data_IF_095155746100
#
_entry.id   IF_095155746100
#
_cell.length_a   1.000
_cell.length_b   1.000
_cell.length_c   1.000
_cell.angle_alpha   90.00
_cell.angle_beta   90.00
_cell.angle_gamma   90.00
#
_symmetry.space_group_name_H-M   'P 1'
#
loop_
_entity.id
_entity.type
_entity.pdbx_description
1 polymer ?
#
# COMPACT_ATOMS: atom_id res chain seq x y z
N UNK A 1 4.08 14.39 1.74
CA UNK A 1 2.83 15.03 0.98
C UNK A 1 2.05 13.93 2.14
N UNK A 2 0.75 14.12 3.25
CA UNK A 2 -0.43 12.97 3.24
C UNK A 2 -1.73 13.85 3.59
N UNK A 3 -2.02 14.75 2.42
CA UNK A 3 -2.83 15.87 2.26
C UNK A 3 -3.65 15.53 1.44
N UNK A 4 -3.62 14.32 0.89
CA UNK A 4 -4.28 13.52 -0.76
C UNK A 4 -3.88 12.54 -0.75
N UNK A 5 -4.75 11.29 -1.22
CA UNK A 5 -4.64 10.37 -1.50
C UNK A 5 -3.46 9.33 -1.78
N UNK A 6 -2.53 8.59 -1.52
CA UNK A 6 -0.90 8.34 -1.86
C UNK A 6 -1.26 6.80 -2.95
N UNK A 7 -1.04 6.98 -4.24
CA UNK A 7 -0.31 5.84 -4.23
C UNK A 7 0.92 5.37 -4.69
N UNK A 8 2.03 4.31 -4.28
CA UNK A 8 3.14 4.35 -4.27
C UNK A 8 3.58 3.23 -4.81
N UNK A 9 3.90 3.59 -6.26
CA UNK A 9 4.56 2.56 -7.42
C UNK A 9 6.45 2.06 -7.03
N UNK A 10 5.73 0.49 -7.22
CA UNK A 10 7.64 0.32 -7.12
C UNK A 10 7.48 -0.58 -7.88
N UNK A 11 8.84 -0.46 -8.95
CA UNK A 11 9.73 -1.54 -9.55
C UNK A 11 9.46 -2.75 -9.63
N UNK A 12 9.78 -3.94 -11.08
CA UNK A 12 10.17 -5.15 -10.59
C UNK A 12 11.65 -5.09 -10.05
N UNK A 13 12.52 -6.04 -9.44
CA UNK A 13 13.92 -6.40 -9.02
C UNK A 13 14.82 -6.33 -10.57
N UNK A 14 14.38 -6.56 -11.45
CA UNK A 14 15.01 -7.03 -12.75
C UNK A 14 15.40 -5.52 -13.67
N UNK A 15 14.17 -5.20 -13.75
CA UNK A 15 13.74 -3.89 -14.57
C UNK A 15 13.68 -2.24 -14.03
N UNK A 16 13.17 -2.35 -12.68
CA UNK A 16 12.93 -0.96 -11.79
C UNK A 16 11.61 -0.73 -12.47
N UNK A 17 11.10 0.69 -12.41
CA UNK A 17 9.96 0.93 -12.27
C UNK A 17 9.76 1.10 -13.93
N UNK A 18 8.63 0.90 -14.79
CA UNK A 18 8.28 1.04 -16.15
C UNK A 18 8.76 2.64 -16.77
N UNK A 19 8.99 3.00 -17.67
CA UNK A 19 9.16 4.08 -18.06
C UNK A 19 7.12 4.98 -17.94
N UNK A 20 6.49 4.35 -18.43
CA UNK A 20 4.97 4.75 -18.21
C UNK A 20 4.65 5.18 -17.01
N UNK A 21 4.88 4.10 -15.74
CA UNK A 21 4.71 4.38 -14.31
C UNK A 21 5.33 5.51 -13.91
N UNK A 22 7.16 5.72 -14.03
CA UNK A 22 7.90 7.02 -14.13
C UNK A 22 7.11 8.28 -14.80
N UNK A 23 6.69 8.34 -15.85
CA UNK A 23 5.80 9.40 -16.89
C UNK A 23 4.76 9.79 -15.88
N UNK A 24 3.97 9.34 -14.97
CA UNK A 24 2.20 9.43 -14.63
C UNK A 24 2.92 9.84 -12.60
N UNK A 25 3.86 9.69 -12.41
CA UNK A 25 4.34 9.66 -11.29
C UNK A 25 4.04 11.39 -10.63
N UNK A 26 3.64 11.81 -9.41
CA UNK A 26 3.84 12.86 -9.66
C UNK A 26 5.20 13.31 -8.42
N UNK A 27 6.16 12.43 -8.34
CA UNK A 27 6.88 12.78 -7.84
C UNK A 27 7.71 11.18 -7.74
N UNK A 28 9.01 11.50 -7.76
CA UNK A 28 10.06 10.13 -7.85
C UNK A 28 10.64 10.03 -6.52
N UNK A 29 10.68 8.90 -5.51
CA UNK A 29 11.53 8.82 -4.65
C UNK A 29 12.72 7.92 -4.78
N UNK A 30 13.90 7.68 -4.11
CA UNK A 30 15.16 7.37 -4.41
C UNK A 30 15.44 6.95 -2.29
N UNK A 31 16.03 5.90 -2.37
CA UNK A 31 16.42 5.76 -1.11
C UNK A 31 17.76 5.56 -1.09
N UNK A 32 18.22 6.42 -0.46
CA UNK A 32 20.02 6.66 -0.35
C UNK A 32 20.75 5.60 -0.20
N UNK A 33 21.76 5.11 -1.07
CA UNK A 33 22.86 4.03 -0.99
C UNK A 33 24.06 4.43 -0.49
N UNK A 34 25.08 3.79 0.71
CA UNK A 34 25.82 4.11 0.66
C UNK A 34 27.09 2.69 0.15
N UNK A 35 28.08 2.83 0.19
CA UNK A 35 28.23 1.71 0.11
C UNK A 35 28.38 1.03 -1.65
N UNK A 36 28.91 -0.86 -1.84
CA UNK A 36 28.83 -1.20 -2.93
C UNK A 36 27.29 -1.70 -3.66
N UNK A 37 26.43 -1.79 -2.87
CA UNK A 37 25.31 -2.06 -2.85
C UNK A 37 24.56 -1.34 -3.76
N UNK A 38 23.87 -1.66 -4.86
CA UNK A 38 23.23 -0.67 -6.06
C UNK A 38 21.70 -0.24 -5.71
N UNK A 39 21.06 -1.70 -4.85
CA UNK A 39 19.37 -1.63 -4.71
C UNK A 39 19.43 -2.23 -3.23
N UNK A 40 18.16 -1.74 -2.59
CA UNK A 40 17.94 -2.70 -1.63
C UNK A 40 16.84 -3.84 -2.10
N UNK A 41 16.61 -4.64 -1.31
CA UNK A 41 15.61 -5.52 -1.81
C UNK A 41 13.81 -5.05 -1.85
N UNK A 42 13.60 -5.07 -3.05
CA UNK A 42 12.35 -4.68 -2.79
C UNK A 42 11.29 -4.58 -2.02
N UNK A 43 11.06 -6.04 -1.14
CA UNK A 43 10.24 -6.09 -0.30
C UNK A 43 11.01 -4.64 1.38
N UNK A 44 12.00 -4.77 1.30
CA UNK A 44 12.53 -3.97 1.72
C UNK A 44 12.42 -2.57 1.81
N UNK A 45 12.70 -1.66 0.27
CA UNK A 45 12.03 -0.82 0.05
C UNK A 45 10.57 -0.23 0.43
N UNK A 46 10.03 -1.30 0.11
CA UNK A 46 8.47 -1.04 0.54
C UNK A 46 8.21 -1.01 1.71
N UNK A 47 9.10 -1.89 2.78
CA UNK A 47 8.86 -1.75 4.19
C UNK A 47 9.10 -0.05 4.74
N UNK A 48 10.63 0.02 4.11
CA UNK A 48 10.80 1.99 4.47
C UNK A 48 9.95 2.54 4.44
N UNK A 49 9.74 2.82 3.19
CA UNK A 49 8.65 3.68 2.93
C UNK A 49 7.31 3.67 3.41
N UNK A 50 6.59 2.93 3.84
CA UNK A 50 5.08 2.38 4.37
C UNK A 50 5.14 2.58 5.68
N UNK A 51 6.41 2.22 6.12
CA UNK A 51 6.66 2.70 7.44
C UNK A 51 7.03 4.00 8.10
N UNK A 52 7.45 4.60 7.14
CA UNK A 52 7.95 6.23 7.35
C UNK A 52 6.31 7.13 7.08
N UNK A 53 5.75 6.84 5.82
CA UNK A 53 4.51 7.12 5.78
C UNK A 53 3.22 7.05 6.80
N UNK A 54 2.94 5.66 7.70
CA UNK A 54 2.33 5.01 8.25
C UNK A 54 2.18 5.99 9.34
N UNK A 55 4.01 6.02 9.92
CA UNK A 55 4.20 6.37 11.39
C UNK A 55 3.97 8.29 11.08
N UNK A 56 4.09 9.10 9.89
CA UNK A 56 3.56 10.00 9.90
C UNK A 56 2.06 10.26 9.97
N UNK A 57 1.08 9.26 9.60
CA UNK A 57 -0.25 9.43 9.59
C UNK A 57 -0.64 8.95 10.62
N UNK A 58 -0.04 8.24 11.80
CA UNK A 58 -0.29 7.37 13.19
C UNK A 58 -0.08 9.10 13.69
N UNK A 59 0.66 9.84 13.65
CA UNK A 59 1.23 10.73 14.42
C UNK A 59 0.32 12.25 13.67
N UNK A 60 -0.33 11.76 12.67
CA UNK A 60 -1.60 13.07 12.55
C UNK A 60 -2.53 12.82 12.60
N UNK A 61 -3.40 14.29 12.41
CA UNK A 61 -4.66 14.44 13.37
C UNK A 61 -5.66 13.98 11.99
N UNK A 62 -5.35 13.33 10.90
CA UNK A 62 -5.90 12.93 9.12
C UNK A 62 -6.85 12.01 10.20
N UNK A 63 -8.51 12.17 9.45
CA UNK A 63 -9.30 10.93 9.18
C UNK A 63 -8.75 9.68 8.34
N UNK A 64 -7.83 8.86 8.35
CA UNK A 64 -7.63 8.00 7.28
C UNK A 64 -7.85 6.41 7.51
N UNK A 65 -8.49 6.63 8.23
CA UNK A 65 -9.48 5.07 8.86
C UNK A 65 -10.55 4.92 8.42
N UNK A 66 -10.92 3.92 7.68
CA UNK A 66 -12.11 3.16 6.99
C UNK A 66 -13.50 3.67 8.33
N UNK A 67 -14.80 3.87 7.47
CA UNK A 67 -15.68 4.46 8.64
C UNK A 67 -16.10 2.90 9.18
N UNK A 68 -17.42 3.25 9.69
CA UNK A 68 -17.96 1.62 10.19
C UNK A 68 -18.73 0.79 8.90
N UNK A 69 -19.17 1.34 8.15
CA UNK A 69 -19.86 0.72 7.26
C UNK A 69 -18.54 -0.12 6.04
N UNK A 70 -17.40 0.54 6.02
CA UNK A 70 -16.43 0.24 5.20
C UNK A 70 -15.86 -0.81 5.82
N UNK A 71 -15.73 -0.72 7.13
CA UNK A 71 -14.90 -2.36 7.47
C UNK A 71 -16.28 -2.91 7.80
N UNK A 72 -17.28 -3.14 8.05
CA UNK A 72 -18.20 -3.82 8.29
C UNK A 72 -18.48 -4.63 6.51
N UNK A 73 -18.00 -4.17 5.35
CA UNK A 73 -18.05 -4.52 4.05
C UNK A 73 -16.67 -5.33 3.30
N UNK A 74 -15.96 -4.71 4.25
CA UNK A 74 -14.60 -5.23 4.41
C UNK A 74 -14.35 -6.65 4.68
N UNK A 75 -14.73 -6.48 6.11
CA UNK A 75 -15.21 -7.71 7.36
C UNK A 75 -16.19 -8.90 6.11
N UNK A 76 -16.96 -8.60 5.27
CA UNK A 76 -17.95 -9.52 4.96
C UNK A 76 -17.25 -10.01 3.71
N UNK A 77 -16.75 -9.27 2.70
CA UNK A 77 -15.91 -9.50 1.44
C UNK A 77 -14.78 -10.73 2.02
N UNK A 78 -14.27 -10.39 3.37
CA UNK A 78 -12.71 -11.69 3.85
C UNK A 78 -13.49 -12.91 4.24
N UNK A 79 -14.92 -12.82 5.33
CA UNK A 79 -15.91 -14.06 5.18
C UNK A 79 -16.37 -14.42 3.95
N UNK A 80 -16.17 -13.72 3.12
CA UNK A 80 -16.92 -14.73 1.86
C UNK A 80 -16.05 -15.69 1.39
N UNK A 81 -14.47 -15.26 1.47
CA UNK A 81 -13.43 -15.79 1.02
C UNK A 81 -12.79 -17.01 1.55
N UNK A 82 -13.34 -16.72 2.81
CA UNK A 82 -12.78 -17.69 4.25
C UNK A 82 -13.82 -19.23 3.92
N UNK A 83 -14.89 -18.40 4.28
CA UNK A 83 -16.28 -19.42 4.19
C UNK A 83 -16.52 -20.29 3.27
N UNK A 84 -16.35 -21.86 3.08
CA UNK A 84 -17.34 -22.12 1.82
C UNK A 84 -18.72 -22.24 1.83
N UNK A 85 -19.67 -22.21 1.12
CA UNK A 85 -20.84 -22.13 0.66
C UNK A 85 -21.39 -20.99 1.61
N UNK A 86 -20.61 -19.92 1.65
CA UNK A 86 -21.19 -18.39 2.36
C UNK A 86 -22.63 -17.76 1.80
N UNK A 87 -22.57 -17.96 0.24
CA UNK A 87 -23.87 -18.16 -0.25
C UNK A 87 -25.30 -18.98 0.41
N UNK A 88 -25.61 -19.77 0.74
CA UNK A 88 -26.16 -20.79 1.45
C UNK A 88 -26.82 -20.34 2.87
N UNK A 89 -25.59 -19.82 3.64
CA UNK A 89 -25.71 -19.00 5.07
C UNK A 89 -26.38 -17.28 4.50
N UNK A 90 -25.91 -16.61 3.50
CA UNK A 90 -26.93 -15.43 3.43
C UNK A 90 -27.95 -15.94 2.93
N UNK A 91 -28.55 -16.81 2.58
CA UNK A 91 -30.22 -16.97 1.82
C UNK A 91 -31.02 -17.85 2.16
N UNK A 92 -30.71 -17.72 4.05
CA UNK A 92 -31.29 -18.21 4.94
C UNK A 92 -31.84 -17.21 6.05
#
# INVERSE_FOLDING_TARGET
PLDKPLAIMIGSEKNGLSEEASSLADFCLELPMYGFTQSFNLSVCAAIVLHTLTTKLRNSNLSWHLNSNEKNQTLLLWLQRCIPHWKEIIAK
#
